data_IF_290704497884
#
_entry.id   IF_290704497884
#
_cell.length_a   1.000
_cell.length_b   1.000
_cell.length_c   1.000
_cell.angle_alpha   90.00
_cell.angle_beta   90.00
_cell.angle_gamma   90.00
#
_symmetry.space_group_name_H-M   'P 1'
#
loop_
_entity.id
_entity.type
_entity.pdbx_description
1 polymer ?
#
# COMPACT_ATOMS: atom_id res chain seq x y z
N UNK A 1 -11.38 -20.28 28.27
CA UNK A 1 -10.49 -19.93 26.85
C UNK A 1 -9.77 -19.05 27.02
N UNK A 2 -8.25 -19.06 26.82
CA UNK A 2 -7.58 -18.52 26.09
C UNK A 2 -7.73 -17.57 25.28
N UNK A 3 -7.36 -16.26 24.84
CA UNK A 3 -7.58 -15.89 23.15
C UNK A 3 -6.32 -15.81 23.22
N UNK A 4 -6.28 -16.39 21.65
CA UNK A 4 -5.25 -16.68 20.12
C UNK A 4 -4.90 -15.04 20.38
N UNK A 5 -3.53 -14.91 20.98
CA UNK A 5 -2.91 -14.31 20.64
C UNK A 5 -1.87 -13.96 19.11
N UNK A 6 -3.16 -13.88 17.98
CA UNK A 6 -2.04 -13.82 16.77
C UNK A 6 -0.95 -12.42 16.85
N UNK A 7 0.48 -13.29 16.91
CA UNK A 7 1.23 -12.08 16.85
C UNK A 7 1.29 -11.21 15.95
N UNK A 8 1.23 -9.86 15.17
CA UNK A 8 1.44 -8.92 14.55
C UNK A 8 2.64 -9.10 13.09
N UNK A 9 3.62 -10.12 13.94
CA UNK A 9 4.80 -10.21 13.47
C UNK A 9 4.73 -11.61 12.57
N UNK A 10 3.33 -12.83 12.88
CA UNK A 10 3.26 -13.40 12.16
C UNK A 10 2.22 -13.59 10.79
N UNK A 11 1.62 -12.61 11.25
CA UNK A 11 0.64 -12.45 10.14
C UNK A 11 1.54 -11.53 9.05
N UNK A 12 2.49 -10.88 9.35
CA UNK A 12 3.65 -10.22 8.17
C UNK A 12 3.95 -11.26 7.50
N UNK A 13 4.82 -12.66 8.53
CA UNK A 13 5.56 -13.24 7.77
C UNK A 13 4.53 -14.16 7.01
N UNK A 14 3.70 -14.62 7.29
CA UNK A 14 2.47 -15.39 6.39
C UNK A 14 2.04 -14.66 5.13
N UNK A 15 2.36 -13.44 5.49
CA UNK A 15 1.48 -12.61 4.02
C UNK A 15 2.88 -12.26 3.01
N UNK A 16 4.04 -12.42 3.28
CA UNK A 16 4.92 -12.11 2.13
C UNK A 16 5.17 -13.77 1.93
N UNK A 17 5.21 -14.80 2.76
CA UNK A 17 5.47 -16.65 2.18
C UNK A 17 3.96 -16.43 1.06
N UNK A 18 2.63 -15.92 1.55
CA UNK A 18 1.96 -16.21 0.25
C UNK A 18 2.32 -15.77 -0.95
N UNK A 19 2.57 -14.72 -1.15
CA UNK A 19 2.80 -13.78 -1.71
C UNK A 19 3.70 -14.54 -3.00
N UNK A 20 5.26 -14.61 -1.95
CA UNK A 20 6.51 -16.53 -2.27
C UNK A 20 5.74 -17.43 -3.64
N UNK A 21 4.66 -17.84 -2.76
CA UNK A 21 4.00 -19.08 -3.31
C UNK A 21 3.51 -18.79 -3.88
N UNK A 22 2.57 -17.91 -4.53
CA UNK A 22 1.72 -17.37 -5.27
C UNK A 22 2.39 -17.12 -6.64
N UNK A 23 3.82 -16.53 -6.47
CA UNK A 23 4.77 -16.07 -7.47
C UNK A 23 4.97 -17.17 -8.25
N UNK A 24 5.54 -18.52 -6.77
CA UNK A 24 6.21 -19.90 -7.81
C UNK A 24 4.96 -20.42 -7.91
N UNK A 25 3.58 -20.50 -7.42
CA UNK A 25 2.74 -21.47 -8.26
C UNK A 25 2.48 -20.96 -9.82
N UNK A 26 2.17 -19.71 -10.25
CA UNK A 26 2.00 -18.88 -11.49
C UNK A 26 3.47 -19.51 -12.63
N UNK A 27 4.64 -19.72 -12.03
CA UNK A 27 5.64 -20.00 -12.81
C UNK A 27 5.85 -21.67 -13.20
N UNK A 28 5.15 -22.08 -12.25
CA UNK A 28 4.96 -23.33 -11.93
C UNK A 28 3.78 -23.96 -13.48
N UNK A 29 2.61 -22.99 -13.09
CA UNK A 29 1.67 -23.26 -14.24
C UNK A 29 1.97 -22.55 -15.93
N UNK A 30 2.71 -21.70 -15.70
CA UNK A 30 3.48 -21.76 -17.01
C UNK A 30 4.78 -21.86 -17.42
N UNK A 31 5.46 -22.97 -16.86
CA UNK A 31 6.38 -23.67 -17.52
C UNK A 31 5.76 -25.38 -17.45
N UNK A 32 4.58 -25.45 -17.20
CA UNK A 32 4.01 -26.88 -17.27
C UNK A 32 2.81 -26.06 -18.61
N UNK A 33 2.26 -25.10 -18.68
CA UNK A 33 2.29 -24.70 -20.28
C UNK A 33 2.92 -24.64 -21.45
N UNK A 34 4.03 -23.94 -21.11
CA UNK A 34 5.17 -23.76 -22.22
C UNK A 34 5.55 -25.70 -22.27
N UNK A 35 5.75 -26.17 -21.76
CA UNK A 35 5.91 -27.74 -22.26
C UNK A 35 4.66 -28.02 -22.72
N UNK A 36 3.68 -28.28 -22.30
CA UNK A 36 2.43 -28.41 -22.97
C UNK A 36 1.94 -27.89 -24.54
N UNK A 37 2.36 -26.64 -24.54
CA UNK A 37 2.58 -26.72 -25.98
C UNK A 37 3.38 -26.88 -26.71
N UNK A 38 4.73 -27.23 -26.30
CA UNK A 38 5.81 -27.80 -27.20
C UNK A 38 5.57 -29.13 -27.07
N UNK A 39 4.88 -30.16 -26.29
CA UNK A 39 3.94 -31.31 -26.83
C UNK A 39 2.68 -31.22 -27.34
N UNK A 40 2.17 -31.08 -27.59
CA UNK A 40 1.14 -30.20 -28.67
C UNK A 40 1.63 -29.98 -29.86
N UNK A 41 2.43 -28.92 -30.13
CA UNK A 41 2.81 -28.75 -31.75
C UNK A 41 3.19 -29.20 -32.20
N UNK A 42 3.17 -29.67 -33.80
CA UNK A 42 3.18 -30.50 -34.76
C UNK A 42 4.71 -30.37 -34.92
N UNK A 43 5.72 -31.22 -34.94
CA UNK A 43 7.42 -31.29 -35.72
C UNK A 43 7.08 -30.46 -36.70
N UNK A 44 7.87 -29.37 -37.01
CA UNK A 44 7.85 -29.39 -38.98
C UNK A 44 8.33 -29.99 -39.78
N UNK A 45 8.71 -31.40 -39.92
CA UNK A 45 9.18 -32.18 -40.38
C UNK A 45 8.08 -33.41 -40.69
N UNK A 46 6.99 -32.98 -39.60
CA UNK A 46 5.76 -34.07 -39.76
C UNK A 46 5.37 -34.21 -40.98
N UNK A 47 5.28 -32.94 -42.03
CA UNK A 47 4.72 -33.41 -43.85
C UNK A 47 5.74 -34.32 -44.27
N UNK A 48 6.68 -33.97 -44.25
CA UNK A 48 7.88 -34.46 -45.03
C UNK A 48 8.00 -35.94 -44.25
N UNK A 49 8.21 -36.78 -43.27
CA UNK A 49 7.94 -37.68 -42.80
C UNK A 49 6.94 -38.84 -43.39
N UNK A 50 5.33 -37.80 -43.36
CA UNK A 50 4.47 -38.58 -44.02
C UNK A 50 4.32 -38.97 -45.26
N UNK A 51 5.32 -37.82 -46.16
CA UNK A 51 5.23 -37.98 -47.61
C UNK A 51 6.24 -39.15 -47.59
N UNK A 52 7.80 -39.13 -47.02
CA UNK A 52 8.10 -40.61 -46.80
C UNK A 52 7.57 -41.74 -47.32
N UNK A 53 6.65 -41.39 -45.96
CA UNK A 53 6.01 -43.33 -45.11
C UNK A 53 5.07 -43.29 -46.37
N UNK A 54 4.39 -42.51 -47.24
CA UNK A 54 3.16 -42.74 -48.03
C UNK A 54 4.04 -43.23 -49.40
N UNK A 55 5.02 -43.23 -49.43
CA UNK A 55 6.28 -43.32 -50.72
C UNK A 55 6.62 -44.61 -50.74
N UNK A 56 7.27 -45.07 -49.75
CA UNK A 56 7.64 -46.59 -49.12
C UNK A 56 6.35 -47.77 -49.20
N UNK A 57 5.63 -47.03 -48.95
CA UNK A 57 4.35 -47.59 -48.75
C UNK A 57 3.79 -48.08 -50.41
N UNK A 58 3.55 -47.32 -51.24
CA UNK A 58 3.06 -47.46 -52.17
C UNK A 58 3.96 -47.71 -53.55
N UNK A 59 5.02 -48.03 -53.49
CA UNK A 59 5.83 -48.75 -54.66
C UNK A 59 5.53 -47.52 -55.67
N UNK A 60 5.75 -46.05 -55.63
CA UNK A 60 5.97 -45.24 -56.61
C UNK A 60 7.12 -44.64 -57.79
N UNK A 61 7.54 -45.71 -58.35
CA UNK A 61 8.55 -45.57 -59.10
C UNK A 61 8.75 -44.66 -60.37
N UNK A 62 7.60 -44.19 -61.09
CA UNK A 62 7.28 -43.87 -62.24
C UNK A 62 7.73 -42.57 -62.53
N UNK A 63 8.40 -42.14 -63.88
CA UNK A 63 9.16 -40.63 -63.55
C UNK A 63 8.51 -39.62 -63.43
N UNK A 64 7.03 -39.55 -63.73
CA UNK A 64 5.82 -38.78 -63.33
C UNK A 64 5.68 -38.53 -61.94
N UNK A 65 5.45 -39.89 -61.06
CA UNK A 65 5.55 -39.91 -59.98
C UNK A 65 6.63 -39.43 -58.81
N UNK A 66 7.55 -39.46 -59.77
CA UNK A 66 8.86 -38.72 -59.07
C UNK A 66 8.76 -37.02 -59.29
N UNK A 67 8.30 -37.18 -60.52
CA UNK A 67 8.45 -35.58 -60.65
C UNK A 67 7.51 -34.48 -59.30
N UNK A 68 6.66 -35.58 -58.99
CA UNK A 68 5.04 -35.14 -58.29
C UNK A 68 5.95 -34.66 -56.52
N UNK A 69 6.74 -35.74 -56.77
CA UNK A 69 7.49 -36.14 -55.14
C UNK A 69 8.55 -34.57 -54.90
N UNK A 70 9.14 -34.54 -55.65
CA UNK A 70 9.85 -33.08 -56.02
C UNK A 70 9.34 -32.04 -55.91
N UNK A 71 8.07 -31.97 -56.37
CA UNK A 71 7.29 -30.46 -56.23
C UNK A 71 6.84 -30.44 -54.68
N UNK A 72 6.38 -31.86 -54.10
CA UNK A 72 5.61 -31.95 -52.88
C UNK A 72 6.99 -31.92 -51.70
N UNK A 73 8.05 -32.24 -52.19
CA UNK A 73 9.41 -32.50 -51.01
C UNK A 73 9.64 -30.88 -51.20
N UNK A 74 9.95 -30.06 -52.06
CA UNK A 74 9.66 -28.43 -52.32
C UNK A 74 8.82 -27.74 -51.51
N UNK A 75 7.41 -27.94 -51.72
CA UNK A 75 6.32 -27.38 -51.04
C UNK A 75 6.60 -27.68 -49.77
N UNK A 76 6.95 -29.18 -49.21
CA UNK A 76 6.71 -29.63 -47.95
C UNK A 76 8.23 -28.49 -46.85
N UNK A 77 9.22 -28.79 -47.96
CA UNK A 77 10.02 -27.89 -47.11
C UNK A 77 9.84 -26.35 -46.52
N UNK A 78 9.21 -25.84 -47.77
CA UNK A 78 8.64 -24.78 -47.29
C UNK A 78 7.55 -24.31 -46.53
N UNK A 79 6.89 -25.14 -46.43
CA UNK A 79 5.60 -25.01 -45.20
C UNK A 79 6.15 -25.52 -43.94
N UNK A 80 7.21 -26.30 -43.69
CA UNK A 80 8.13 -27.11 -43.06
C UNK A 80 8.77 -25.80 -41.91
N UNK A 81 9.84 -25.09 -43.20
CA UNK A 81 10.02 -23.91 -42.32
C UNK A 81 9.19 -22.61 -41.92
N UNK A 82 7.96 -22.35 -42.40
CA UNK A 82 6.58 -21.73 -42.33
C UNK A 82 6.32 -22.00 -40.27
N UNK A 83 6.40 -23.36 -40.63
CA UNK A 83 5.35 -23.68 -39.31
C UNK A 83 6.31 -23.77 -38.17
N UNK A 84 7.56 -23.72 -38.32
CA UNK A 84 9.06 -23.59 -37.57
C UNK A 84 9.55 -22.43 -37.47
N UNK A 85 8.96 -21.53 -38.33
CA UNK A 85 8.78 -19.92 -37.80
C UNK A 85 7.68 -19.62 -36.90
N UNK A 86 6.32 -19.96 -37.02
CA UNK A 86 5.52 -19.68 -36.31
C UNK A 86 5.52 -20.21 -35.31
N UNK A 87 5.81 -21.71 -34.71
CA UNK A 87 6.83 -21.96 -33.86
C UNK A 87 7.38 -21.30 -32.84
N UNK A 88 8.28 -20.72 -33.56
CA UNK A 88 9.58 -20.00 -32.80
C UNK A 88 8.52 -18.37 -32.02
N UNK A 89 7.52 -17.89 -33.03
CA UNK A 89 7.14 -16.59 -32.80
C UNK A 89 6.20 -16.86 -31.40
N UNK A 90 5.00 -18.09 -31.96
CA UNK A 90 4.70 -18.25 -30.29
C UNK A 90 5.34 -18.31 -29.12
N UNK A 91 6.59 -19.53 -29.34
CA UNK A 91 7.12 -19.51 -27.80
C UNK A 91 7.76 -17.84 -27.91
N UNK A 92 8.34 -16.97 -28.09
CA UNK A 92 8.93 -16.02 -28.10
C UNK A 92 7.79 -14.91 -27.85
N UNK A 93 6.69 -14.68 -28.16
CA UNK A 93 5.34 -14.12 -27.61
C UNK A 93 4.93 -14.55 -26.49
N UNK A 94 4.76 -15.94 -26.10
CA UNK A 94 4.40 -16.82 -24.77
C UNK A 94 5.57 -16.06 -23.90
N UNK A 95 6.87 -16.13 -23.75
CA UNK A 95 7.93 -16.03 -23.00
C UNK A 95 8.17 -14.52 -22.52
N UNK A 96 7.76 -13.65 -23.81
CA UNK A 96 7.00 -11.95 -22.97
C UNK A 96 5.97 -11.95 -22.38
N UNK A 97 4.95 -12.50 -22.66
CA UNK A 97 3.51 -12.62 -22.08
C UNK A 97 3.82 -13.02 -20.37
N UNK A 98 4.15 -13.90 -20.40
CA UNK A 98 4.91 -14.69 -19.41
C UNK A 98 5.84 -13.39 -18.15
N UNK A 99 6.76 -12.85 -18.69
CA UNK A 99 7.31 -11.90 -18.06
C UNK A 99 6.84 -11.12 -17.81
N UNK A 100 5.63 -10.05 -18.71
CA UNK A 100 4.53 -9.29 -17.80
C UNK A 100 3.96 -9.28 -17.37
N UNK A 101 3.32 -10.94 -17.41
CA UNK A 101 2.33 -11.40 -16.25
C UNK A 101 3.55 -11.51 -14.33
N UNK A 102 4.51 -11.88 -14.52
CA UNK A 102 5.17 -11.86 -13.66
C UNK A 102 5.71 -10.10 -13.02
N UNK A 103 5.58 -9.57 -13.45
CA UNK A 103 5.94 -8.20 -13.37
C UNK A 103 5.04 -7.36 -13.09
N UNK A 104 3.79 -7.59 -13.63
CA UNK A 104 2.58 -6.83 -12.92
C UNK A 104 2.34 -7.35 -11.48
N UNK A 105 2.62 -9.06 -11.30
CA UNK A 105 2.25 -9.51 -10.04
C UNK A 105 3.20 -8.65 -8.72
N UNK A 106 4.64 -8.29 -9.50
CA UNK A 106 5.85 -8.21 -8.65
C UNK A 106 5.22 -6.62 -8.37
N UNK A 107 4.78 -5.50 -9.20
CA UNK A 107 4.32 -4.03 -8.80
C UNK A 107 3.34 -4.35 -8.10
N UNK A 108 2.33 -5.07 -8.37
CA UNK A 108 1.20 -4.90 -7.72
C UNK A 108 1.43 -4.94 -6.33
N UNK A 109 2.16 -6.35 -5.87
CA UNK A 109 2.46 -6.54 -4.51
C UNK A 109 3.28 -5.30 -3.66
N UNK A 110 4.30 -4.97 -4.50
CA UNK A 110 5.14 -3.33 -4.21
C UNK A 110 4.20 -2.37 -4.33
N UNK A 111 3.29 -2.27 -4.72
CA UNK A 111 2.14 -1.40 -4.57
C UNK A 111 1.31 -1.22 -3.61
N UNK A 112 0.89 -2.51 -3.31
CA UNK A 112 -0.14 -2.95 -1.16
C UNK A 112 1.03 -2.96 -0.96
N UNK A 113 2.58 -3.11 -1.05
CA UNK A 113 3.01 -3.33 0.32
C UNK A 113 3.60 -1.29 0.56
N UNK A 114 3.45 -0.83 -0.71
CA UNK A 114 3.89 0.75 -0.16
C UNK A 114 2.65 1.34 0.52
N UNK A 115 1.44 1.12 -0.08
CA UNK A 115 0.39 1.39 0.90
C UNK A 115 -0.28 1.09 1.76
N UNK A 116 0.10 0.18 1.96
CA UNK A 116 0.33 -0.54 3.68
C UNK A 116 1.11 0.40 4.67
N UNK A 117 2.04 1.15 4.29
CA UNK A 117 3.08 1.64 4.75
C UNK A 117 2.73 2.84 4.88
N UNK A 118 2.06 3.54 3.90
CA UNK A 118 1.32 4.64 3.55
C UNK A 118 0.07 4.80 4.98
N UNK A 119 -0.87 3.83 4.96
CA UNK A 119 -1.79 3.86 5.86
C UNK A 119 -1.41 3.31 7.59
N UNK A 120 -0.07 3.48 7.79
CA UNK A 120 0.58 3.07 8.90
C UNK A 120 1.10 4.51 9.12
N UNK A 121 1.55 4.92 8.39
CA UNK A 121 2.07 6.34 8.20
C UNK A 121 1.02 7.62 8.85
N UNK A 122 -0.12 6.78 8.30
CA UNK A 122 -1.65 8.25 8.40
C UNK A 122 -2.01 7.92 9.49
N UNK A 123 -1.91 6.81 10.08
CA UNK A 123 -2.25 6.38 11.51
C UNK A 123 -1.29 6.54 12.78
N UNK A 124 0.01 7.06 12.60
CA UNK A 124 1.32 7.16 12.94
C UNK A 124 1.76 8.48 12.94
N UNK A 125 1.47 9.09 12.44
CA UNK A 125 1.93 10.04 11.25
C UNK A 125 1.30 11.70 11.29
N UNK A 126 0.66 11.50 12.41
CA UNK A 126 0.77 13.21 12.70
C UNK A 126 1.78 13.12 14.28
N UNK A 127 3.21 12.52 14.18
CA UNK A 127 3.65 12.80 15.70
C UNK A 127 4.15 14.45 15.10
N UNK A 128 3.46 15.12 16.32
CA UNK A 128 3.66 16.56 16.48
C UNK A 128 5.02 16.81 17.37
N UNK A 129 5.68 17.22 15.78
CA UNK A 129 6.98 17.58 16.24
C UNK A 129 7.48 19.38 16.47
N UNK A 130 6.22 19.87 15.99
CA UNK A 130 6.33 21.74 16.27
C UNK A 130 5.12 21.61 16.83
N UNK A 131 4.69 22.45 17.80
CA UNK A 131 3.79 22.90 17.94
C UNK A 131 4.53 24.74 18.50
N UNK A 132 3.53 25.72 17.29
CA UNK A 132 4.43 27.19 17.90
C UNK A 132 3.12 28.01 17.82
N UNK A 133 2.82 28.65 18.67
CA UNK A 133 1.63 29.75 19.21
C UNK A 133 2.26 30.84 18.62
N UNK A 134 1.18 31.38 17.83
CA UNK A 134 1.68 32.82 17.44
C UNK A 134 0.28 33.62 18.02
N UNK A 135 0.39 34.12 19.03
CA UNK A 135 -0.95 35.01 20.08
C UNK A 135 -1.40 36.40 19.19
N UNK A 136 -0.29 36.87 18.22
CA UNK A 136 -0.60 37.89 17.93
C UNK A 136 -1.57 37.74 16.51
N UNK A 137 -1.57 36.91 15.79
CA UNK A 137 -2.04 36.62 14.66
C UNK A 137 -3.41 35.56 15.00
N UNK A 138 -3.88 35.09 16.25
CA UNK A 138 -4.53 34.23 16.45
C UNK A 138 -4.06 32.51 15.59
N UNK A 139 -2.84 32.44 15.33
CA UNK A 139 -2.44 31.25 14.69
C UNK A 139 -1.76 29.95 15.41
N UNK A 140 -1.91 28.92 15.43
CA UNK A 140 -1.05 27.76 15.96
C UNK A 140 -0.37 27.27 14.57
N UNK A 141 0.83 27.06 14.40
CA UNK A 141 1.37 26.29 13.62
C UNK A 141 1.35 25.04 14.37
N UNK A 142 1.41 24.07 13.86
CA UNK A 142 1.53 22.70 13.73
C UNK A 142 2.02 21.42 13.26
N UNK A 143 3.64 21.05 12.68
CA UNK A 143 3.95 20.46 11.75
C UNK A 143 3.98 21.25 10.32
N UNK A 144 4.19 22.82 10.20
CA UNK A 144 3.83 23.37 8.99
C UNK A 144 2.97 24.02 8.51
N UNK A 145 1.67 23.30 9.60
CA UNK A 145 0.41 23.44 8.99
C UNK A 145 -0.17 24.61 9.66
N UNK A 146 -0.51 25.93 9.62
CA UNK A 146 -1.54 27.01 10.21
C UNK A 146 -2.60 26.91 10.15
N UNK A 147 -2.97 26.94 11.39
CA UNK A 147 -4.55 26.93 12.30
C UNK A 147 -4.53 27.99 12.44
N UNK A 148 -5.65 28.97 12.19
CA UNK A 148 -6.69 29.65 12.96
C UNK A 148 -7.66 29.44 13.95
N UNK A 149 -7.04 29.67 14.78
CA UNK A 149 -7.60 29.42 16.22
C UNK A 149 -9.33 31.02 16.17
N UNK A 150 -10.04 31.11 17.28
CA UNK A 150 -10.84 31.81 17.52
C UNK A 150 -9.97 32.63 19.13
N UNK A 151 -10.02 33.56 19.54
CA UNK A 151 -9.88 34.03 20.61
C UNK A 151 -9.75 33.19 22.04
N UNK A 152 -10.54 32.78 22.05
CA UNK A 152 -11.35 31.63 23.54
C UNK A 152 -10.63 30.75 23.51
N UNK A 153 -10.20 30.21 22.11
CA UNK A 153 -9.60 28.49 21.92
C UNK A 153 -7.96 28.68 21.76
N UNK A 154 -7.77 30.31 21.53
CA UNK A 154 -5.93 30.59 21.84
C UNK A 154 -5.77 30.65 23.05
N UNK A 155 -6.73 31.04 24.11
CA UNK A 155 -6.13 31.58 25.35
C UNK A 155 -6.84 30.29 26.00
N UNK A 156 -7.32 29.08 25.51
CA UNK A 156 -7.33 27.65 26.30
C UNK A 156 -6.01 26.92 25.96
N UNK A 157 -5.74 27.34 24.56
CA UNK A 157 -4.78 26.25 24.22
C UNK A 157 -3.24 26.87 24.98
N UNK A 158 -3.24 28.16 25.26
CA UNK A 158 -1.89 28.86 25.99
C UNK A 158 -2.02 28.27 27.11
N UNK A 159 -2.91 28.40 28.04
CA UNK A 159 -2.92 27.78 29.19
C UNK A 159 -2.49 26.26 29.06
N UNK A 160 -2.75 25.31 28.91
CA UNK A 160 -2.61 24.12 28.53
C UNK A 160 -1.42 23.83 28.26
N UNK A 161 -0.80 24.92 27.33
CA UNK A 161 0.63 24.67 26.91
C UNK A 161 1.65 25.00 28.18
N UNK A 162 1.61 26.38 28.92
CA UNK A 162 1.34 26.51 29.51
C UNK A 162 1.82 25.71 30.95
N UNK A 163 0.70 25.10 30.96
CA UNK A 163 0.88 23.82 32.10
C UNK A 163 1.57 22.62 31.69
N UNK A 164 1.52 22.31 30.82
CA UNK A 164 2.47 21.46 30.12
C UNK A 164 4.10 21.52 30.21
N UNK A 165 4.54 22.74 29.77
CA UNK A 165 5.66 22.97 29.83
C UNK A 165 6.25 23.07 31.96
N UNK A 166 5.55 23.46 32.28
CA UNK A 166 5.39 23.21 33.97
C UNK A 166 5.40 21.66 34.72
N UNK A 167 4.90 21.19 33.66
CA UNK A 167 4.49 19.29 33.99
C UNK A 167 3.19 19.19 34.52
N UNK A 168 2.43 20.21 34.79
CA UNK A 168 1.08 20.39 34.98
C UNK A 168 0.09 19.59 34.82
N UNK A 169 -0.87 19.74 35.77
CA UNK A 169 -2.48 18.92 34.64
C UNK A 169 -3.40 19.86 35.49
N UNK A 170 -4.02 20.20 34.74
CA UNK A 170 -5.07 21.33 35.12
C UNK A 170 -6.77 21.03 34.93
N UNK A 171 -7.31 20.79 36.35
CA UNK A 171 -8.85 20.54 36.10
C UNK A 171 -9.72 21.82 35.32
N UNK A 172 -10.86 21.68 34.78
CA UNK A 172 -12.19 22.63 34.31
C UNK A 172 -12.03 23.78 34.80
N UNK A 173 -11.99 23.51 36.30
CA UNK A 173 -12.29 24.76 37.32
C UNK A 173 -11.02 26.14 37.10
N UNK A 174 -9.74 25.19 37.42
CA UNK A 174 -8.30 25.80 36.98
C UNK A 174 -8.25 26.70 35.75
N UNK A 175 -8.69 25.61 34.63
CA UNK A 175 -8.73 26.38 33.15
C UNK A 175 -9.71 27.74 33.39
N UNK A 176 -11.09 27.71 33.67
CA UNK A 176 -11.66 28.60 33.83
C UNK A 176 -11.11 29.64 34.75
N UNK A 177 -10.43 29.71 35.51
CA UNK A 177 -10.40 30.44 36.65
C UNK A 177 -8.54 31.19 35.78
N UNK A 178 -7.72 30.37 35.16
CA UNK A 178 -6.89 30.80 34.58
C UNK A 178 -7.37 31.77 33.26
N UNK A 179 -8.34 31.92 32.84
CA UNK A 179 -8.50 32.18 31.12
C UNK A 179 -9.47 33.51 31.89
N UNK A 180 -9.71 33.14 32.96
CA UNK A 180 -11.50 34.65 33.30
C UNK A 180 -10.55 35.66 34.25
N UNK A 181 -9.35 34.90 35.02
CA UNK A 181 -9.36 35.94 36.11
C UNK A 181 -9.65 35.43 37.28
N UNK A 182 -10.82 35.16 37.76
CA UNK A 182 -11.71 35.01 38.61
C UNK A 182 -11.31 33.85 39.39
N UNK A 183 -11.56 33.99 40.66
CA UNK A 183 -11.06 32.92 42.05
C UNK A 183 -12.01 31.38 41.64
N UNK A 184 -10.81 30.51 41.90
CA UNK A 184 -11.42 29.22 41.56
C UNK A 184 -12.71 28.62 41.92
N UNK A 185 -13.24 29.28 43.24
CA UNK A 185 -14.80 29.38 43.97
C UNK A 185 -15.49 30.00 43.65
N UNK A 186 -16.11 30.80 42.13
CA UNK A 186 -16.02 31.74 41.41
C UNK A 186 -16.58 30.41 40.18
N UNK A 187 -15.69 29.54 39.74
CA UNK A 187 -15.04 28.80 38.49
C UNK A 187 -16.38 27.47 38.29
N UNK A 188 -17.06 27.57 37.29
CA UNK A 188 -17.51 25.68 37.42
C UNK A 188 -16.52 24.86 36.67
N UNK A 189 -16.37 23.85 37.05
CA UNK A 189 -15.62 22.45 36.08
C UNK A 189 -16.63 22.37 34.69
N UNK A 190 -17.92 22.66 34.96
CA UNK A 190 -18.68 22.27 33.57
C UNK A 190 -18.70 23.17 32.21
N UNK A 191 -18.12 24.42 32.87
CA UNK A 191 -17.47 25.77 31.65
C UNK A 191 -16.27 25.79 31.37
N UNK A 192 -15.21 24.82 31.84
CA UNK A 192 -13.88 24.20 31.53
C UNK A 192 -14.00 23.25 30.75
N UNK A 193 -14.46 22.66 30.83
CA UNK A 193 -15.03 21.17 30.11
C UNK A 193 -15.65 21.77 28.91
N UNK A 194 -16.41 22.63 28.86
CA UNK A 194 -17.00 23.47 27.71
C UNK A 194 -15.33 24.15 26.72
N UNK A 195 -14.83 24.65 27.93
CA UNK A 195 -13.67 25.33 26.65
C UNK A 195 -12.79 24.24 26.44
N UNK A 196 -12.86 22.94 26.26
CA UNK A 196 -11.61 22.43 26.32
C UNK A 196 -12.75 21.36 24.88
N UNK A 197 -13.80 21.28 24.83
CA UNK A 197 -14.87 20.58 23.93
C UNK A 197 -14.94 21.49 22.72
N UNK A 198 -14.68 22.95 22.93
CA UNK A 198 -14.69 23.91 21.90
C UNK A 198 -13.51 24.10 21.35
N UNK A 199 -12.47 24.18 21.65
CA UNK A 199 -10.89 23.87 21.18
C UNK A 199 -10.55 22.52 20.38
N UNK A 200 -11.29 21.40 21.40
CA UNK A 200 -11.09 20.25 20.42
C UNK A 200 -11.51 20.15 19.41
N UNK A 201 -13.43 20.52 19.17
CA UNK A 201 -13.77 20.70 17.79
C UNK A 201 -13.32 21.74 17.10
N UNK A 202 -12.78 22.86 17.39
CA UNK A 202 -12.06 23.88 16.37
C UNK A 202 -10.08 23.29 15.93
N UNK A 203 -9.96 22.49 16.79
CA UNK A 203 -8.60 21.61 16.08
C UNK A 203 -9.16 20.73 15.56
N UNK A 204 -9.99 20.15 15.34
CA UNK A 204 -10.85 18.84 14.93
C UNK A 204 -11.22 18.65 13.48
N UNK A 205 -11.93 19.93 13.52
CA UNK A 205 -12.20 20.29 12.71
C UNK A 205 -10.94 20.54 10.55
N UNK A 206 -10.02 20.65 11.57
CA UNK A 206 -8.96 20.87 10.83
C UNK A 206 -7.91 19.61 10.74
N UNK A 207 -7.60 18.78 12.23
CA UNK A 207 -6.87 17.89 11.73
C UNK A 207 -7.37 16.81 12.67
N UNK A 208 -6.86 15.24 12.79
CA UNK A 208 -7.13 13.85 13.62
C UNK A 208 -7.08 14.36 15.27
N UNK A 209 -8.26 14.46 16.08
CA UNK A 209 -7.94 15.38 17.50
C UNK A 209 -7.51 14.22 18.17
N UNK A 210 -7.32 13.37 17.73
CA UNK A 210 -7.41 11.84 19.08
C UNK A 210 -6.03 12.12 20.29
N UNK A 211 -4.92 12.72 19.45
CA UNK A 211 -3.48 12.97 19.86
C UNK A 211 -3.43 14.23 20.61
N UNK A 212 -3.82 15.20 20.63
CA UNK A 212 -3.28 16.40 21.05
C UNK A 212 -3.62 17.02 23.11
N UNK A 213 -4.82 16.35 23.41
CA UNK A 213 -6.01 16.76 24.90
C UNK A 213 -5.94 15.71 25.29
N UNK A 214 -5.51 15.01 26.54
CA UNK A 214 -6.10 14.27 27.01
C UNK A 214 -6.58 14.51 28.23
N UNK A 215 -7.59 13.96 28.68
CA UNK A 215 -8.48 13.90 29.95
C UNK A 215 -8.02 12.20 30.57
N UNK A 216 -7.54 12.92 31.95
CA UNK A 216 -7.13 11.51 32.98
C UNK A 216 -8.03 11.85 33.85
N UNK A 217 -8.98 10.69 34.16
CA UNK A 217 -10.11 10.66 34.86
C UNK A 217 -9.58 11.17 36.34
N UNK A 218 -10.35 12.06 36.83
CA UNK A 218 -10.27 12.65 38.47
C UNK A 218 -8.65 13.38 38.23
N UNK A 219 -8.12 13.62 37.43
CA UNK A 219 -7.00 14.37 37.36
C UNK A 219 -6.67 15.45 36.80
N UNK A 220 -7.73 15.52 35.43
CA UNK A 220 -8.04 16.88 34.59
C UNK A 220 -7.92 16.62 33.03
N UNK A 221 -6.91 17.84 32.68
CA UNK A 221 -6.89 17.70 31.32
C UNK A 221 -5.46 18.01 30.90
N UNK A 222 -4.72 18.18 30.20
CA UNK A 222 -3.34 18.00 29.69
C UNK A 222 -2.90 17.63 28.01
N UNK A 223 -2.15 18.41 27.42
CA UNK A 223 -1.37 18.38 26.08
C UNK A 223 -0.74 16.81 26.39
N UNK A 224 -1.31 16.20 25.12
CA UNK A 224 -0.26 14.81 25.28
C UNK A 224 0.69 14.95 24.57
N UNK A 225 1.42 16.19 24.32
CA UNK A 225 2.92 16.46 23.63
C UNK A 225 4.09 16.27 24.48
N UNK A 226 5.10 16.23 23.80
CA UNK A 226 6.49 16.29 24.55
C UNK A 226 6.45 18.14 24.77
N UNK A 227 6.87 18.42 26.15
CA UNK A 227 7.45 19.85 26.24
C UNK A 227 8.52 20.29 25.04
N UNK A 228 9.25 19.78 24.88
CA UNK A 228 10.58 20.02 23.88
C UNK A 228 10.16 20.46 22.68
N UNK A 229 8.72 20.14 21.99
CA UNK A 229 8.46 20.96 20.94
C UNK A 229 7.60 22.02 20.69
N UNK A 230 6.65 22.48 22.54
CA UNK A 230 6.03 23.67 22.43
C UNK A 230 7.02 24.68 22.37
N UNK A 231 6.79 25.77 21.75
CA UNK A 231 7.24 26.82 21.03
C UNK A 231 6.29 28.02 21.94
N UNK A 232 6.11 29.48 22.64
CA UNK A 232 5.74 30.59 22.13
C UNK A 232 6.52 31.46 21.54
N UNK A 233 5.48 32.09 20.39
CA UNK A 233 5.67 33.36 20.08
C UNK A 233 5.12 34.44 20.50
#
# INVERSE_FOLDING_TARGET
MPANTSSVTETRAASAKVVGLGIAAIVLILLAAAVFLFATLPDANAFNARVEQLFVESDLTAPAEIGLLEVLAQSGTAFSDVLASYRTIIFVLLVFATALLVACMVLLVAIVTLNRRMGEIERSGIQVTSLILARAENAVMLNDIELKLTDAAMETLAVLAEARLDGDMLTGVQIESMISGRPEIECEEAAGATRIKRLRDALGNQIVTHLLIRNITRQGYVLALDPKVIRMS
#
